data_IF_332695635157
#
_entry.id   IF_332695635157
#
_cell.length_a   1.000
_cell.length_b   1.000
_cell.length_c   1.000
_cell.angle_alpha   90.00
_cell.angle_beta   90.00
_cell.angle_gamma   90.00
#
_symmetry.space_group_name_H-M   'P 1'
#
loop_
_entity.id
_entity.type
_entity.pdbx_description
1 polymer ?
#
# COMPACT_ATOMS: atom_id res chain seq x y z
N UNK A 1 22.55 8.05 14.17
CA UNK A 1 21.80 8.53 12.87
C UNK A 1 20.25 7.45 12.92
N UNK A 2 19.77 8.11 13.12
CA UNK A 2 18.71 7.56 14.13
C UNK A 2 17.20 7.97 13.75
N UNK A 3 16.76 8.40 11.68
CA UNK A 3 15.53 8.99 12.83
C UNK A 3 15.22 9.54 10.42
N UNK A 4 15.63 8.51 9.83
CA UNK A 4 15.02 8.83 7.99
C UNK A 4 14.37 7.53 7.92
N UNK A 5 13.99 6.41 9.05
CA UNK A 5 12.77 5.87 8.37
C UNK A 5 11.52 5.98 8.61
N UNK A 6 11.28 7.38 8.84
CA UNK A 6 9.99 7.53 8.05
C UNK A 6 9.25 7.41 6.34
N UNK A 7 9.34 5.86 6.69
CA UNK A 7 9.32 4.97 5.45
C UNK A 7 8.05 6.14 4.53
N UNK A 8 8.59 6.87 4.15
CA UNK A 8 7.69 7.38 2.98
C UNK A 8 7.27 6.31 2.07
N UNK A 9 5.84 6.90 1.87
CA UNK A 9 4.88 5.75 1.12
C UNK A 9 5.74 5.38 -0.55
N UNK A 10 6.22 6.39 -0.53
CA UNK A 10 7.58 6.50 -2.33
C UNK A 10 7.99 5.25 -1.90
N UNK A 11 8.74 4.67 -0.72
CA UNK A 11 9.68 3.66 -0.79
C UNK A 11 9.54 2.52 -0.99
N UNK A 12 8.31 1.83 -1.16
CA UNK A 12 7.47 0.89 -1.56
C UNK A 12 6.92 0.65 -3.10
N UNK A 13 7.49 2.19 -3.61
CA UNK A 13 7.05 2.30 -4.62
C UNK A 13 7.98 1.11 -5.99
N UNK A 14 8.73 1.16 -5.15
CA UNK A 14 10.22 0.80 -6.55
C UNK A 14 10.34 -0.43 -6.39
N UNK A 15 9.96 -1.45 -4.67
CA UNK A 15 10.46 -2.55 -4.77
C UNK A 15 8.71 -3.67 -4.78
N UNK A 16 7.72 -3.31 -4.25
CA UNK A 16 6.82 -3.63 -3.46
C UNK A 16 5.59 -3.66 -4.42
N UNK A 17 5.08 -2.72 -5.80
CA UNK A 17 4.17 -2.24 -6.26
C UNK A 17 4.10 -3.42 -7.44
N UNK A 18 3.18 -3.97 -7.76
CA UNK A 18 2.67 -4.49 -8.54
C UNK A 18 1.74 -3.44 -9.80
N UNK A 19 1.81 -4.05 -10.83
CA UNK A 19 1.31 -3.48 -12.39
C UNK A 19 0.41 -4.82 -12.58
N UNK A 20 -1.05 -4.81 -12.00
CA UNK A 20 -1.69 -6.03 -13.10
C UNK A 20 -2.32 -5.83 -14.09
N UNK A 21 -2.76 -6.44 -15.45
CA UNK A 21 -3.51 -6.37 -16.18
C UNK A 21 -4.51 -7.04 -15.56
N UNK A 22 -6.25 -5.77 -15.69
CA UNK A 22 -7.34 -5.95 -15.95
C UNK A 22 -8.11 -5.75 -16.96
N UNK A 23 -9.08 -6.77 -17.32
CA UNK A 23 -9.74 -6.37 -18.34
C UNK A 23 -9.23 -5.25 -19.41
N UNK A 24 -7.79 -5.20 -19.87
CA UNK A 24 -7.12 -4.50 -20.52
C UNK A 24 -6.48 -2.96 -20.29
N UNK A 25 -6.48 -2.73 -19.17
CA UNK A 25 -6.36 -1.81 -17.98
C UNK A 25 -4.82 -2.32 -17.00
N UNK A 26 -4.30 -1.49 -17.20
CA UNK A 26 -3.05 -1.75 -15.90
C UNK A 26 -3.32 -1.07 -14.71
N UNK A 27 -3.66 -1.82 -13.80
CA UNK A 27 -3.87 -1.59 -12.33
C UNK A 27 -2.88 -1.54 -11.53
N UNK A 28 -2.74 -0.66 -10.41
CA UNK A 28 -1.44 -0.86 -9.43
C UNK A 28 -2.19 -2.10 -8.63
N UNK A 29 -0.94 -2.79 -7.44
CA UNK A 29 -1.49 -3.52 -6.67
C UNK A 29 -0.53 -3.66 -5.79
N UNK A 30 -0.48 -4.00 -4.77
CA UNK A 30 0.57 -4.42 -3.83
C UNK A 30 0.87 -5.86 -4.03
N UNK A 31 2.32 -6.28 -3.90
CA UNK A 31 2.80 -7.20 -4.47
C UNK A 31 2.22 -8.19 -3.11
N UNK A 32 1.87 -9.34 -3.05
CA UNK A 32 1.59 -10.81 -2.16
C UNK A 32 2.44 -10.56 -0.92
N UNK A 33 3.96 -10.36 -0.78
CA UNK A 33 4.49 -9.79 0.04
C UNK A 33 3.85 -8.79 1.02
N UNK A 34 3.91 -7.72 0.59
CA UNK A 34 3.24 -6.53 1.29
C UNK A 34 2.18 -6.64 1.66
N UNK A 35 0.84 -6.99 1.11
CA UNK A 35 -0.06 -7.52 1.27
C UNK A 35 -0.34 -8.41 2.34
N UNK A 36 0.38 -9.60 2.37
CA UNK A 36 0.42 -10.13 3.91
C UNK A 36 1.73 -9.28 4.97
N UNK A 37 2.14 -8.01 4.73
CA UNK A 37 2.23 -7.64 5.56
C UNK A 37 0.89 -7.03 6.08
N UNK A 38 0.56 -6.04 5.35
CA UNK A 38 -0.20 -4.97 5.71
C UNK A 38 -1.30 -6.26 6.41
N UNK A 39 -1.77 -7.07 6.18
CA UNK A 39 -2.42 -8.19 7.04
C UNK A 39 -2.20 -8.51 8.20
N UNK A 40 -0.68 -9.10 8.65
CA UNK A 40 -0.05 -9.01 9.75
C UNK A 40 -0.25 -7.90 10.82
N UNK A 41 -0.14 -6.79 10.27
CA UNK A 41 0.31 -4.95 10.78
C UNK A 41 -1.26 -4.90 11.33
N UNK A 42 -2.59 -5.19 10.30
CA UNK A 42 -3.72 -5.10 10.85
C UNK A 42 -4.28 -6.05 12.13
N UNK A 43 -4.30 -7.81 11.67
CA UNK A 43 -3.80 -8.07 13.34
C UNK A 43 -3.44 -8.06 14.19
N UNK A 44 -2.14 -7.45 14.24
CA UNK A 44 -1.40 -6.79 15.22
C UNK A 44 -2.41 -5.57 15.86
N UNK A 45 -2.98 -4.88 14.95
CA UNK A 45 -3.64 -3.42 15.18
C UNK A 45 -4.75 -4.11 16.34
N UNK A 46 -5.36 -5.82 15.77
CA UNK A 46 -6.62 -5.60 16.52
C UNK A 46 -6.42 -6.22 17.81
N UNK A 47 -5.46 -6.62 18.06
CA UNK A 47 -4.88 -7.44 19.26
C UNK A 47 -4.06 -6.32 20.40
N UNK A 48 -3.97 -4.77 19.79
CA UNK A 48 -3.31 -3.90 20.11
C UNK A 48 -2.02 -4.01 20.60
N UNK A 49 -1.12 -4.74 19.46
CA UNK A 49 -0.03 -5.42 19.47
C UNK A 49 0.86 -4.67 18.83
N UNK A 50 0.76 -3.50 18.20
CA UNK A 50 1.50 -2.33 17.47
C UNK A 50 2.05 -2.03 18.29
N UNK A 51 3.68 -1.84 17.82
CA UNK A 51 5.18 -1.11 17.97
C UNK A 51 4.82 0.39 17.71
N UNK A 52 4.99 1.71 18.24
CA UNK A 52 4.73 2.56 17.88
C UNK A 52 5.43 3.19 16.40
N UNK A 53 6.40 2.15 15.61
CA UNK A 53 7.06 1.85 14.52
C UNK A 53 6.27 1.25 13.61
N UNK A 54 5.29 0.17 13.71
CA UNK A 54 4.78 -0.46 13.16
C UNK A 54 3.19 0.69 12.90
N UNK A 55 2.75 0.95 14.01
CA UNK A 55 1.62 2.17 14.02
C UNK A 55 1.96 3.07 12.67
N UNK A 56 3.26 3.59 12.35
CA UNK A 56 3.72 4.64 11.47
C UNK A 56 3.47 3.08 9.91
N UNK A 57 4.53 2.21 10.15
CA UNK A 57 4.13 1.30 8.80
C UNK A 57 3.25 1.20 8.37
N UNK A 58 1.93 1.10 9.41
CA UNK A 58 0.74 0.72 8.88
C UNK A 58 -0.04 2.29 8.58
N UNK A 59 0.28 3.39 9.04
CA UNK A 59 -0.38 4.51 8.38
C UNK A 59 0.18 4.63 6.96
N UNK A 60 1.13 4.54 6.53
CA UNK A 60 2.26 4.96 5.33
C UNK A 60 1.24 3.69 4.38
N UNK A 61 1.31 2.84 4.54
CA UNK A 61 0.78 1.51 3.74
C UNK A 61 -0.83 2.39 3.36
N UNK A 62 -1.34 2.22 4.21
CA UNK A 62 -3.34 2.63 3.68
C UNK A 62 -3.16 3.91 3.82
N UNK A 63 -2.29 4.66 3.20
CA UNK A 63 -2.07 6.09 2.65
C UNK A 63 -1.51 5.67 0.89
N UNK A 64 -0.48 4.77 1.00
CA UNK A 64 -0.61 4.30 -0.02
C UNK A 64 -1.64 3.48 -0.95
N UNK A 65 -2.28 2.94 -0.73
CA UNK A 65 -3.29 1.92 -1.20
C UNK A 65 -4.81 2.61 -1.01
N UNK A 66 -4.90 4.29 -0.32
CA UNK A 66 -5.90 5.08 -0.67
C UNK A 66 -5.10 5.48 -2.35
N UNK A 67 -4.22 6.04 -2.27
CA UNK A 67 -3.36 6.44 -3.60
C UNK A 67 -3.77 5.32 -4.70
N UNK A 68 -3.27 4.18 -4.51
CA UNK A 68 -3.96 3.34 -5.65
C UNK A 68 -4.99 2.78 -5.99
N UNK A 69 -5.97 3.25 -4.61
CA UNK A 69 -7.59 3.13 -5.23
C UNK A 69 -8.06 4.34 -6.17
N UNK A 70 -7.80 5.43 -5.74
CA UNK A 70 -7.94 6.60 -6.66
C UNK A 70 -7.32 7.18 -8.35
N UNK A 71 -6.15 6.43 -7.86
CA UNK A 71 -5.31 6.33 -9.26
C UNK A 71 -6.29 5.00 -10.02
N UNK A 72 -6.41 3.74 -9.69
CA UNK A 72 -6.93 2.77 -10.24
C UNK A 72 -8.35 2.83 -10.63
N UNK A 73 -9.19 3.90 -10.01
CA UNK A 73 -10.74 4.10 -10.22
C UNK A 73 -10.52 5.52 -11.08
N UNK A 74 -9.55 6.52 -11.31
CA UNK A 74 -9.33 7.03 -12.23
C UNK A 74 -8.77 6.72 -13.83
N UNK A 75 -8.24 5.83 -13.62
CA UNK A 75 -7.79 4.47 -15.12
C UNK A 75 -8.75 3.92 -15.24
N UNK A 76 -10.16 3.38 -14.07
CA UNK A 76 -10.83 2.53 -14.90
C UNK A 76 -12.35 3.57 -15.22
N UNK A 77 -12.46 4.82 -14.81
CA UNK A 77 -13.44 5.80 -14.91
C UNK A 77 -12.83 6.51 -16.57
N UNK A 78 -11.70 6.62 -16.73
CA UNK A 78 -11.10 7.23 -18.11
C UNK A 78 -11.43 6.31 -19.33
N UNK A 79 -11.17 4.92 -18.92
CA UNK A 79 -11.89 3.49 -19.74
C UNK A 79 -12.67 2.87 -19.96
N UNK A 80 -14.11 3.53 -19.22
CA UNK A 80 -15.19 3.50 -19.53
C UNK A 80 -16.29 4.64 -20.64
N UNK A 81 -16.13 4.33 -21.40
CA UNK A 81 -17.01 5.01 -22.78
C UNK A 81 -18.50 5.74 -21.97
#
# INVERSE_FOLDING_TARGET
MIAELMVQPSYWIDSEISMQKVRNLYLFKFTENLQARLEELAERKKANLLTSEEVVELASLLELDRIFTLINAKVIAASCP
#
